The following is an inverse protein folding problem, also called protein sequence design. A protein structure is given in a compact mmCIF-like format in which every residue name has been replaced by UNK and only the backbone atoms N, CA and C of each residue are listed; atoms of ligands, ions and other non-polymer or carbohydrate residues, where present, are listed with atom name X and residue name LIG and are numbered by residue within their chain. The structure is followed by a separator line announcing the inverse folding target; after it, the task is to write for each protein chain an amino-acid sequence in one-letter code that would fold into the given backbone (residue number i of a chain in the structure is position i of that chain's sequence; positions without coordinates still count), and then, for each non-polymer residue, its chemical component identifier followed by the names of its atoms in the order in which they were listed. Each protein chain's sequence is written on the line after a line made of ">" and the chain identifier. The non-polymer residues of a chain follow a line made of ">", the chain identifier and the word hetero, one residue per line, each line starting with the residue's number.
data_IF_974974872267
#
_entry.id   IF_974974872267
#
_cell.length_a   1.000
_cell.length_b   1.000
_cell.length_c   1.000
_cell.angle_alpha   90.00
_cell.angle_beta   90.00
_cell.angle_gamma   90.00
#
_symmetry.space_group_name_H-M   'P 1'
#
loop_
_entity.id
_entity.type
_entity.pdbx_description
1 polymer ?
#
# COMPACT_ATOMS: atom_id res chain seq x y z
N UNK A 1 -66.52 87.04 -65.39
CA UNK A 1 -67.06 87.98 -64.25
C UNK A 1 -67.70 87.14 -63.54
N UNK A 2 -67.29 87.16 -62.30
CA UNK A 2 -68.41 87.06 -60.81
C UNK A 2 -69.89 87.06 -61.46
N UNK A 3 -70.98 86.28 -60.69
CA UNK A 3 -71.11 85.87 -59.39
C UNK A 3 -71.70 84.13 -59.16
N UNK A 4 -71.53 84.39 -57.91
CA UNK A 4 -72.37 82.61 -57.42
C UNK A 4 -73.60 83.48 -56.94
N UNK A 5 -74.36 82.17 -57.20
CA UNK A 5 -75.84 82.11 -56.03
C UNK A 5 -75.97 80.41 -55.80
N UNK A 6 -76.21 80.40 -54.42
CA UNK A 6 -76.27 78.80 -54.11
C UNK A 6 -78.13 78.24 -54.35
N UNK A 7 -78.08 76.84 -54.25
CA UNK A 7 -79.13 76.29 -53.33
C UNK A 7 -79.18 74.63 -53.87
N UNK A 8 -79.25 74.24 -52.65
CA UNK A 8 -79.73 73.08 -52.22
C UNK A 8 -79.66 71.38 -52.67
N UNK A 9 -78.61 70.94 -51.66
CA UNK A 9 -79.36 69.20 -50.98
C UNK A 9 -79.26 68.16 -51.43
N UNK A 10 -78.79 67.15 -51.60
CA UNK A 10 -78.20 66.04 -51.63
C UNK A 10 -79.97 65.19 -51.23
N UNK A 11 -79.88 63.72 -52.34
CA UNK A 11 -79.70 62.76 -51.71
C UNK A 11 -79.87 60.73 -52.59
N UNK A 12 -79.04 60.18 -52.43
CA UNK A 12 -79.40 58.77 -52.36
C UNK A 12 -79.77 57.77 -53.70
N UNK A 13 -79.26 57.25 -54.13
CA UNK A 13 -79.00 55.42 -53.82
C UNK A 13 -79.50 55.09 -55.26
N UNK A 14 -78.64 53.57 -54.88
CA UNK A 14 -78.93 51.87 -55.49
C UNK A 14 -79.24 51.32 -57.16
N UNK A 15 -79.14 51.17 -58.03
CA UNK A 15 -79.03 49.31 -58.55
C UNK A 15 -77.86 48.57 -59.27
N UNK A 16 -78.28 47.00 -58.88
CA UNK A 16 -77.36 46.39 -59.41
C UNK A 16 -77.27 45.82 -60.61
N UNK A 17 -76.13 45.15 -60.81
CA UNK A 17 -75.95 43.66 -61.68
C UNK A 17 -74.79 43.33 -62.23
N UNK A 18 -74.75 41.89 -62.18
CA UNK A 18 -73.51 40.93 -62.66
C UNK A 18 -73.33 40.88 -64.43
N UNK A 19 -72.60 40.11 -64.22
CA UNK A 19 -72.09 39.39 -65.95
C UNK A 19 -70.27 38.84 -65.71
N UNK A 20 -70.21 37.42 -66.20
CA UNK A 20 -69.14 36.81 -66.11
C UNK A 20 -68.77 36.32 -67.61
N UNK A 21 -67.56 36.14 -67.34
CA UNK A 21 -66.62 35.21 -68.92
C UNK A 21 -66.02 36.43 -69.53
N UNK A 22 -64.54 36.07 -69.53
CA UNK A 22 -64.03 34.91 -70.20
C UNK A 22 -62.45 35.22 -70.13
N UNK A 23 -61.63 33.97 -70.13
CA UNK A 23 -60.04 34.20 -70.05
C UNK A 23 -59.34 33.64 -71.71
N UNK A 24 -58.88 34.72 -71.80
CA UNK A 24 -58.38 34.28 -73.43
C UNK A 24 -56.47 34.99 -73.28
N UNK A 25 -55.47 34.29 -72.98
CA UNK A 25 -54.25 34.87 -74.07
C UNK A 25 -53.85 36.18 -73.21
N UNK A 26 -53.26 36.04 -72.40
CA UNK A 26 -51.72 36.88 -72.40
C UNK A 26 -50.62 36.32 -71.94
N UNK A 27 -49.78 36.12 -72.92
CA UNK A 27 -48.23 35.89 -72.88
C UNK A 27 -47.47 36.45 -72.06
N UNK A 28 -46.86 35.80 -71.20
CA UNK A 28 -46.06 36.02 -70.05
C UNK A 28 -44.96 37.31 -70.77
N UNK A 29 -44.95 38.40 -70.21
CA UNK A 29 -44.01 39.50 -70.66
C UNK A 29 -42.82 38.81 -70.37
N UNK A 30 -41.29 39.06 -71.14
CA UNK A 30 -40.25 38.09 -71.20
C UNK A 30 -39.00 39.16 -70.44
N UNK A 31 -39.17 38.63 -68.98
CA UNK A 31 -38.25 39.58 -67.80
C UNK A 31 -38.88 39.08 -66.84
N UNK A 32 -38.73 37.68 -67.23
CA UNK A 32 -38.42 36.59 -65.73
C UNK A 32 -36.87 36.57 -64.94
N UNK A 33 -36.30 36.97 -66.06
CA UNK A 33 -34.73 36.65 -65.41
C UNK A 33 -34.12 38.01 -64.88
N UNK A 34 -33.79 38.09 -63.03
CA UNK A 34 -33.10 39.01 -62.74
C UNK A 34 -32.20 39.63 -63.52
N UNK A 35 -32.33 40.94 -63.31
CA UNK A 35 -30.50 41.63 -64.07
C UNK A 35 -29.19 40.68 -63.72
N UNK A 36 -28.36 40.53 -64.36
CA UNK A 36 -26.75 40.01 -63.83
C UNK A 36 -26.34 40.36 -62.48
N UNK A 37 -27.08 42.62 -62.18
CA UNK A 37 -26.13 42.87 -60.74
C UNK A 37 -27.42 42.28 -59.38
N UNK A 38 -28.78 41.61 -60.12
CA UNK A 38 -29.79 41.89 -59.14
C UNK A 38 -29.83 40.55 -58.60
N UNK A 39 -29.21 39.25 -59.24
CA UNK A 39 -29.29 37.66 -59.20
C UNK A 39 -28.66 37.09 -57.83
N UNK A 40 -26.67 38.13 -57.52
CA UNK A 40 -26.67 37.88 -56.51
C UNK A 40 -27.42 38.47 -54.46
N UNK A 41 -27.92 39.14 -54.92
CA UNK A 41 -28.97 39.83 -54.49
C UNK A 41 -29.62 39.10 -53.75
N UNK A 42 -30.25 38.40 -55.05
CA UNK A 42 -31.40 37.55 -54.35
C UNK A 42 -31.06 35.91 -53.74
N UNK A 43 -30.05 35.48 -54.42
CA UNK A 43 -29.20 34.77 -53.92
C UNK A 43 -28.75 34.42 -52.31
N UNK A 44 -28.35 35.87 -52.07
CA UNK A 44 -28.25 36.47 -50.92
C UNK A 44 -29.44 36.33 -49.92
N UNK A 45 -30.44 36.68 -49.91
CA UNK A 45 -31.62 36.90 -49.24
C UNK A 45 -32.15 34.92 -49.15
N UNK A 46 -32.03 34.55 -50.41
CA UNK A 46 -32.84 33.47 -50.06
C UNK A 46 -31.27 32.03 -48.93
N UNK A 47 -30.39 32.00 -48.93
CA UNK A 47 -29.51 32.19 -48.35
C UNK A 47 -29.77 32.73 -46.88
N UNK A 48 -30.12 33.90 -46.71
CA UNK A 48 -30.19 34.46 -45.34
C UNK A 48 -31.32 33.71 -44.63
N UNK A 49 -32.69 33.95 -45.47
CA UNK A 49 -34.19 33.09 -45.38
C UNK A 49 -34.40 31.45 -44.99
N UNK A 50 -32.97 30.88 -45.59
CA UNK A 50 -32.79 29.66 -45.87
C UNK A 50 -31.89 28.96 -44.06
N UNK A 51 -31.10 29.94 -44.17
CA UNK A 51 -30.39 29.77 -42.88
C UNK A 51 -30.99 29.66 -41.46
N UNK A 52 -32.06 31.46 -41.28
CA UNK A 52 -33.17 31.71 -40.37
C UNK A 52 -34.07 30.34 -40.33
N UNK A 53 -34.56 30.13 -41.23
CA UNK A 53 -35.54 29.29 -41.22
C UNK A 53 -35.33 27.68 -40.72
N UNK A 54 -33.64 27.24 -40.91
CA UNK A 54 -32.78 26.07 -40.51
C UNK A 54 -32.85 26.11 -38.91
N UNK A 55 -32.00 27.07 -38.82
CA UNK A 55 -31.74 27.76 -37.11
C UNK A 55 -33.20 27.83 -35.86
N UNK A 56 -33.98 28.16 -36.89
CA UNK A 56 -35.61 28.20 -36.65
C UNK A 56 -36.20 26.66 -36.09
N UNK A 57 -35.69 26.06 -37.30
CA UNK A 57 -35.82 24.58 -37.21
C UNK A 57 -35.07 23.71 -36.09
N UNK A 58 -33.86 24.16 -36.30
CA UNK A 58 -33.29 23.51 -35.21
C UNK A 58 -33.50 23.01 -33.65
N UNK A 59 -33.85 24.92 -32.96
CA UNK A 59 -33.95 25.59 -31.55
C UNK A 59 -35.53 24.92 -31.41
N UNK A 60 -36.34 25.01 -32.23
CA UNK A 60 -38.10 24.96 -31.90
C UNK A 60 -38.70 24.25 -32.76
N UNK A 61 -37.77 22.94 -32.62
CA UNK A 61 -38.61 21.54 -32.81
C UNK A 61 -39.00 21.10 -31.25
N UNK A 62 -40.15 20.96 -31.58
CA UNK A 62 -40.73 20.75 -30.45
C UNK A 62 -40.67 19.23 -30.05
N UNK A 63 -39.66 19.05 -28.66
CA UNK A 63 -39.85 17.59 -28.56
C UNK A 63 -41.52 16.97 -28.56
N UNK A 64 -41.94 15.57 -29.16
CA UNK A 64 -42.65 14.75 -28.97
C UNK A 64 -42.68 14.38 -27.54
N UNK A 65 -44.21 15.01 -27.19
CA UNK A 65 -45.01 14.77 -25.66
C UNK A 65 -44.86 12.82 -25.68
N UNK A 66 -44.62 12.85 -24.47
CA UNK A 66 -44.97 11.33 -24.23
C UNK A 66 -46.69 11.14 -24.04
N UNK A 67 -46.91 9.65 -24.54
CA UNK A 67 -48.09 8.91 -24.70
C UNK A 67 -48.50 8.56 -23.55
N UNK A 68 -49.97 9.25 -22.75
CA UNK A 68 -49.98 9.17 -21.49
C UNK A 68 -50.82 7.19 -21.06
N UNK A 69 -50.79 6.26 -20.52
CA UNK A 69 -51.27 5.15 -20.26
C UNK A 69 -52.81 5.01 -20.31
N UNK A 70 -53.66 6.10 -20.20
CA UNK A 70 -54.87 5.96 -20.01
C UNK A 70 -55.39 6.42 -21.48
N UNK A 71 -55.39 6.80 -22.49
CA UNK A 71 -55.79 6.95 -23.38
C UNK A 71 -56.23 5.87 -24.20
N UNK A 72 -57.45 4.87 -24.36
CA UNK A 72 -57.79 3.87 -24.61
C UNK A 72 -57.53 4.24 -26.20
N UNK A 73 -56.80 4.01 -27.32
CA UNK A 73 -56.93 3.91 -28.75
C UNK A 73 -55.54 3.25 -28.98
N UNK A 74 -55.15 1.86 -29.24
CA UNK A 74 -53.76 1.61 -29.85
C UNK A 74 -53.29 2.04 -31.17
N UNK A 75 -54.35 2.35 -32.53
CA UNK A 75 -54.22 2.22 -33.78
C UNK A 75 -53.64 3.61 -34.24
N UNK A 76 -54.11 4.52 -33.50
CA UNK A 76 -54.56 5.93 -34.34
C UNK A 76 -52.80 6.89 -33.81
N UNK A 77 -51.89 6.95 -32.56
CA UNK A 77 -51.42 8.38 -32.21
C UNK A 77 -49.78 7.64 -32.14
N UNK A 78 -49.45 6.88 -33.15
CA UNK A 78 -47.57 6.45 -32.84
C UNK A 78 -47.15 7.56 -33.56
N UNK A 79 -47.74 8.66 -34.41
CA UNK A 79 -47.18 9.63 -34.89
C UNK A 79 -47.00 10.89 -34.38
N UNK A 80 -47.56 11.23 -33.41
CA UNK A 80 -48.22 12.04 -32.44
C UNK A 80 -47.06 11.96 -31.41
N UNK A 81 -47.13 10.88 -30.68
CA UNK A 81 -46.42 10.68 -29.30
C UNK A 81 -45.48 10.02 -29.04
N UNK A 82 -44.48 10.40 -28.21
CA UNK A 82 -43.17 9.25 -27.99
C UNK A 82 -43.80 8.15 -26.92
N UNK A 83 -43.52 6.54 -27.22
CA UNK A 83 -44.07 5.66 -25.95
C UNK A 83 -43.40 6.25 -24.76
N UNK A 84 -44.45 6.17 -23.31
CA UNK A 84 -43.47 6.37 -21.91
C UNK A 84 -42.13 4.85 -21.76
N UNK A 85 -41.40 5.47 -21.62
CA UNK A 85 -39.92 4.71 -21.22
C UNK A 85 -40.34 3.89 -20.03
N UNK A 86 -39.74 2.80 -19.96
CA UNK A 86 -39.82 2.01 -18.91
C UNK A 86 -39.43 2.52 -17.57
N UNK A 87 -39.74 2.07 -16.64
CA UNK A 87 -39.06 2.94 -15.33
C UNK A 87 -39.37 4.53 -15.22
N UNK A 88 -40.73 4.95 -16.52
CA UNK A 88 -41.20 6.63 -16.26
C UNK A 88 -42.92 6.41 -16.06
N UNK A 89 -43.22 7.16 -15.29
CA UNK A 89 -44.06 7.73 -15.32
C UNK A 89 -44.81 8.81 -16.23
N UNK A 90 -45.97 8.31 -16.95
CA UNK A 90 -45.95 9.72 -18.16
C UNK A 90 -47.50 10.32 -17.87
N UNK A 91 -47.42 10.93 -17.45
CA UNK A 91 -48.90 12.37 -17.45
C UNK A 91 -48.85 13.55 -18.07
N UNK A 92 -49.97 13.77 -18.76
CA UNK A 92 -49.82 15.32 -19.68
C UNK A 92 -48.68 15.41 -20.59
N UNK A 93 -47.84 14.23 -21.10
CA UNK A 93 -47.21 14.46 -22.16
C UNK A 93 -45.68 14.98 -21.65
N UNK A 94 -45.90 15.20 -20.15
CA UNK A 94 -44.63 14.62 -19.20
C UNK A 94 -44.04 13.05 -18.78
N UNK A 95 -43.11 13.68 -18.74
CA UNK A 95 -42.08 12.10 -17.78
C UNK A 95 -41.60 12.16 -16.90
N UNK A 96 -42.16 11.78 -15.76
CA UNK A 96 -41.60 11.59 -14.42
C UNK A 96 -41.01 9.97 -14.26
N UNK A 97 -39.94 10.16 -13.64
CA UNK A 97 -39.31 9.12 -12.99
C UNK A 97 -39.89 8.28 -12.03
N UNK A 98 -39.35 6.98 -12.21
CA UNK A 98 -40.14 6.42 -10.59
C UNK A 98 -38.67 6.46 -10.00
N UNK A 99 -39.03 6.39 -8.67
CA UNK A 99 -38.15 6.34 -7.95
C UNK A 99 -36.98 5.47 -7.79
N UNK A 100 -35.65 5.61 -7.73
CA UNK A 100 -34.65 5.12 -7.52
C UNK A 100 -33.96 5.44 -9.48
N UNK A 101 -35.03 5.59 -10.28
CA UNK A 101 -34.30 6.45 -11.38
C UNK A 101 -34.05 7.97 -11.75
N UNK A 102 -33.33 8.41 -12.40
CA UNK A 102 -32.69 9.73 -12.96
C UNK A 102 -33.23 9.80 -14.71
N UNK A 103 -33.54 11.07 -14.84
CA UNK A 103 -34.13 11.36 -16.29
C UNK A 103 -32.87 11.67 -17.09
N UNK A 104 -32.78 10.55 -17.70
CA UNK A 104 -31.55 10.93 -19.00
C UNK A 104 -32.13 11.78 -20.46
N UNK A 105 -32.25 12.18 -20.42
CA UNK A 105 -32.88 12.48 -21.90
C UNK A 105 -34.39 12.20 -22.16
N UNK A 106 -34.93 11.04 -23.34
CA UNK A 106 -36.26 10.69 -23.14
C UNK A 106 -36.38 9.52 -22.20
N UNK A 107 -35.03 9.17 -21.83
CA UNK A 107 -35.13 7.94 -20.62
C UNK A 107 -34.74 7.80 -19.32
N UNK A 108 -35.39 6.76 -18.20
CA UNK A 108 -35.12 6.87 -16.92
C UNK A 108 -34.13 5.94 -16.56
N UNK A 109 -33.01 6.27 -16.47
CA UNK A 109 -32.10 5.35 -16.16
C UNK A 109 -32.00 5.20 -14.47
N UNK A 110 -31.36 4.44 -14.10
CA UNK A 110 -31.13 4.03 -12.56
C UNK A 110 -30.04 5.37 -12.30
N UNK A 111 -30.21 5.81 -11.04
CA UNK A 111 -29.58 6.92 -10.50
C UNK A 111 -28.23 5.90 -9.80
N UNK A 112 -26.93 6.39 -10.83
CA UNK A 112 -25.72 5.90 -9.92
C UNK A 112 -25.46 6.21 -8.38
N UNK A 113 -25.75 7.48 -8.17
CA UNK A 113 -25.44 7.45 -6.68
C UNK A 113 -26.45 6.41 -5.59
N UNK A 114 -27.69 6.19 -5.74
CA UNK A 114 -28.29 5.39 -5.08
C UNK A 114 -27.61 3.89 -5.39
N UNK A 115 -27.34 3.45 -6.20
CA UNK A 115 -26.41 2.44 -6.41
C UNK A 115 -25.21 2.34 -5.93
N UNK A 116 -24.29 3.50 -6.22
CA UNK A 116 -23.30 3.63 -5.82
C UNK A 116 -23.44 3.02 -3.89
N UNK A 117 -24.44 4.27 -2.87
CA UNK A 117 -24.57 4.26 -1.91
C UNK A 117 -25.16 2.76 -1.20
N UNK A 118 -26.17 2.31 -2.29
CA UNK A 118 -26.26 0.65 -1.94
C UNK A 118 -25.27 -0.20 -1.58
N UNK A 119 -24.64 0.25 -2.36
CA UNK A 119 -23.14 -0.83 -2.63
C UNK A 119 -22.14 -0.18 -1.39
N UNK A 120 -21.95 0.74 -0.94
CA UNK A 120 -21.02 1.14 0.67
C UNK A 120 -21.52 0.76 1.58
N UNK A 121 -23.27 0.91 1.90
CA UNK A 121 -24.02 0.11 2.82
C UNK A 121 -23.94 -1.40 2.55
N UNK A 122 -23.77 -2.13 1.42
CA UNK A 122 -23.41 -3.32 1.57
C UNK A 122 -22.08 -4.07 1.82
N UNK A 123 -20.78 -2.74 1.55
CA UNK A 123 -19.52 -3.64 1.57
C UNK A 123 -19.36 -3.84 3.38
N UNK A 124 -19.95 -2.50 3.96
CA UNK A 124 -20.19 -2.28 5.52
C UNK A 124 -20.43 -3.67 6.14
N UNK A 125 -22.27 -3.69 5.67
CA UNK A 125 -22.72 -5.05 6.03
C UNK A 125 -21.86 -6.21 6.00
N UNK A 126 -21.40 -6.48 4.70
CA UNK A 126 -20.58 -7.60 4.94
C UNK A 126 -19.31 -7.48 5.64
N UNK A 127 -18.64 -6.37 5.97
CA UNK A 127 -17.64 -6.55 6.80
C UNK A 127 -18.32 -6.78 8.16
N UNK A 128 -19.17 -6.21 8.61
CA UNK A 128 -19.63 -6.23 9.77
C UNK A 128 -19.97 -8.29 10.00
N UNK A 129 -20.74 -8.55 9.21
CA UNK A 129 -21.45 -9.88 9.32
C UNK A 129 -20.19 -10.78 8.93
N UNK A 130 -18.89 -10.77 8.31
CA UNK A 130 -17.88 -11.56 7.72
C UNK A 130 -16.89 -11.56 8.68
N UNK A 131 -16.86 -9.85 9.74
CA UNK A 131 -15.88 -9.81 10.91
C UNK A 131 -16.19 -10.86 12.08
N UNK A 132 -17.42 -10.65 12.45
CA UNK A 132 -18.53 -11.56 13.49
C UNK A 132 -18.34 -12.95 13.05
N UNK A 133 -18.36 -13.56 11.32
CA UNK A 133 -18.66 -15.10 11.67
C UNK A 133 -16.73 -15.14 11.66
N UNK A 134 -15.91 -14.46 11.97
CA UNK A 134 -14.68 -15.03 11.59
C UNK A 134 -14.09 -14.99 12.86
N UNK A 135 -14.58 -14.02 13.71
CA UNK A 135 -14.12 -14.12 15.19
C UNK A 135 -14.89 -15.36 15.92
N UNK A 136 -16.08 -16.20 15.61
CA UNK A 136 -16.62 -16.87 15.70
C UNK A 136 -16.02 -18.19 15.71
N UNK A 137 -15.43 -18.06 14.40
CA UNK A 137 -14.66 -19.41 13.57
C UNK A 137 -13.62 -19.27 14.66
N UNK A 138 -12.56 -18.28 15.25
CA UNK A 138 -11.81 -18.07 15.93
C UNK A 138 -11.63 -18.63 17.24
N UNK A 139 -12.46 -17.91 18.05
CA UNK A 139 -12.79 -18.18 19.33
C UNK A 139 -13.87 -18.99 20.28
N UNK A 140 -14.83 -19.01 18.98
CA UNK A 140 -16.13 -19.33 19.38
C UNK A 140 -16.96 -18.17 19.85
N UNK A 141 -16.18 -17.14 19.77
CA UNK A 141 -17.16 -15.39 20.25
C UNK A 141 -17.59 -15.09 19.05
N UNK A 142 -19.08 -14.72 18.95
CA UNK A 142 -19.70 -13.82 18.07
C UNK A 142 -20.95 -15.00 16.87
N UNK A 143 -21.71 -14.77 16.38
CA UNK A 143 -23.22 -14.46 15.79
C UNK A 143 -22.81 -14.71 14.30
N UNK A 144 -23.07 -16.42 13.62
CA UNK A 144 -23.37 -16.83 12.62
C UNK A 144 -24.62 -15.94 11.74
N UNK A 145 -25.80 -16.22 12.25
CA UNK A 145 -26.89 -15.88 11.65
C UNK A 145 -27.16 -14.64 12.08
N UNK A 146 -27.59 -13.63 11.60
CA UNK A 146 -28.07 -12.44 12.06
C UNK A 146 -29.17 -12.18 11.35
N UNK A 147 -30.43 -11.47 12.19
CA UNK A 147 -31.70 -11.50 11.70
C UNK A 147 -31.86 -9.87 10.61
N UNK A 148 -32.82 -9.70 9.63
CA UNK A 148 -32.99 -9.03 8.93
C UNK A 148 -33.36 -7.55 9.67
N UNK A 149 -33.75 -7.81 11.09
CA UNK A 149 -34.64 -6.78 11.41
C UNK A 149 -33.08 -6.30 12.19
N UNK A 150 -31.88 -6.16 12.91
CA UNK A 150 -31.09 -6.19 13.79
C UNK A 150 -30.43 -5.57 12.92
N UNK A 151 -30.03 -5.98 11.70
CA UNK A 151 -29.50 -5.76 10.28
C UNK A 151 -30.05 -4.07 9.88
N UNK A 152 -31.31 -3.99 9.62
CA UNK A 152 -31.80 -3.16 9.91
C UNK A 152 -31.85 -1.74 10.11
N UNK A 153 -32.08 -1.72 11.53
CA UNK A 153 -31.47 -1.11 12.95
C UNK A 153 -30.27 -0.58 12.98
N UNK A 154 -28.88 -1.45 12.61
CA UNK A 154 -27.93 -0.79 12.28
C UNK A 154 -27.31 -0.42 11.53
N UNK A 155 -27.79 0.37 10.50
CA UNK A 155 -27.66 1.04 9.17
C UNK A 155 -28.24 2.61 9.39
N UNK A 156 -29.55 2.84 10.42
CA UNK A 156 -29.67 4.10 10.62
C UNK A 156 -29.11 4.81 10.87
N UNK A 157 -29.12 6.11 9.75
CA UNK A 157 -28.17 7.29 9.70
C UNK A 157 -27.55 8.05 10.79
N UNK A 158 -26.35 7.56 10.65
CA UNK A 158 -25.33 8.11 12.15
C UNK A 158 -25.39 9.71 11.92
N UNK A 159 -26.09 10.49 12.78
CA UNK A 159 -26.50 12.31 12.41
C UNK A 159 -27.86 12.64 11.27
N UNK A 160 -27.86 13.89 11.77
CA UNK A 160 -28.75 14.75 10.92
C UNK A 160 -28.71 14.99 9.71
N UNK A 161 -28.36 13.88 8.98
CA UNK A 161 -28.90 13.88 7.03
C UNK A 161 -30.01 14.09 6.87
N UNK A 162 -30.15 15.03 5.81
CA UNK A 162 -31.34 15.71 5.36
C UNK A 162 -31.45 15.23 3.68
N UNK A 163 -31.27 13.82 4.14
CA UNK A 163 -31.36 12.54 3.28
C UNK A 163 -33.20 12.33 3.04
N UNK A 164 -33.79 12.36 1.47
CA UNK A 164 -35.19 12.35 1.66
C UNK A 164 -35.74 10.98 2.00
N UNK A 165 -36.30 10.96 3.28
CA UNK A 165 -36.34 9.94 3.91
C UNK A 165 -37.02 8.25 3.02
N UNK A 166 -37.97 9.21 2.03
CA UNK A 166 -38.28 7.82 0.89
C UNK A 166 -36.97 7.41 0.24
N UNK A 167 -35.91 8.62 -0.55
CA UNK A 167 -34.90 7.78 -0.82
C UNK A 167 -33.66 7.19 -0.57
N UNK A 168 -33.66 7.48 0.97
CA UNK A 168 -32.50 6.82 2.08
C UNK A 168 -33.33 5.30 1.83
N UNK A 169 -34.65 5.31 2.26
CA UNK A 169 -35.69 4.23 2.43
C UNK A 169 -35.05 3.01 1.05
N UNK A 170 -35.54 3.46 0.06
CA UNK A 170 -35.19 3.17 -1.42
C UNK A 170 -33.77 2.10 -1.21
N UNK A 171 -33.37 3.44 -1.26
CA UNK A 171 -31.43 3.05 -1.49
C UNK A 171 -31.33 1.99 -0.24
N UNK A 172 -31.73 1.43 0.98
CA UNK A 172 -31.49 0.53 2.41
C UNK A 172 -32.39 -0.98 1.70
N UNK A 173 -33.92 -0.38 0.86
CA UNK A 173 -34.17 -1.73 0.51
C UNK A 173 -33.63 -2.16 -0.62
N UNK A 174 -32.83 -1.46 -1.58
CA UNK A 174 -31.86 -2.28 -2.82
C UNK A 174 -30.53 -2.81 -2.13
N UNK A 175 -30.09 -1.82 -1.06
CA UNK A 175 -28.98 -2.93 -0.63
C UNK A 175 -29.29 -4.03 -0.11
N UNK A 176 -30.52 -4.26 0.75
CA UNK A 176 -31.16 -5.88 1.06
C UNK A 176 -31.03 -6.65 0.53
N UNK A 177 -31.86 -6.40 -0.37
CA UNK A 177 -32.15 -7.13 -1.90
C UNK A 177 -30.83 -7.57 -2.53
N UNK A 178 -29.78 -6.73 -2.63
CA UNK A 178 -28.78 -7.28 -3.40
C UNK A 178 -28.14 -8.20 -1.92
N UNK A 179 -27.92 -8.07 -0.75
CA UNK A 179 -27.29 -8.67 0.45
C UNK A 179 -28.11 -10.26 -0.02
N UNK A 180 -29.50 -10.45 0.08
CA UNK A 180 -29.73 -11.69 -0.31
C UNK A 180 -29.34 -12.47 -1.60
N UNK A 181 -28.28 -11.80 -2.51
CA UNK A 181 -28.07 -12.63 -3.95
C UNK A 181 -26.44 -12.88 -3.73
N UNK A 182 -25.59 -11.92 -2.32
CA UNK A 182 -24.35 -12.42 -2.09
C UNK A 182 -24.20 -12.70 -0.96
N UNK A 183 -25.00 -13.02 0.29
CA UNK A 183 -25.18 -13.97 1.69
C UNK A 183 -26.19 -14.52 1.35
N UNK A 184 -25.51 -15.69 2.65
CA UNK A 184 -26.08 -16.75 2.46
C UNK A 184 -27.48 -16.62 3.18
N UNK A 185 -28.70 -16.72 2.98
CA UNK A 185 -29.71 -16.15 3.58
C UNK A 185 -30.76 -18.14 4.24
N UNK A 186 -31.31 -17.80 5.00
CA UNK A 186 -32.05 -18.75 5.29
C UNK A 186 -33.77 -18.25 6.22
N UNK A 187 -35.25 -18.64 6.30
CA UNK A 187 -35.83 -18.23 6.77
C UNK A 187 -35.79 -19.21 8.22
N UNK A 188 -36.28 -18.24 9.00
CA UNK A 188 -36.39 -18.91 10.60
C UNK A 188 -37.26 -19.62 10.94
N UNK A 189 -37.47 -20.78 11.32
CA UNK A 189 -39.11 -21.65 11.06
C UNK A 189 -40.17 -20.79 12.23
N UNK A 190 -39.35 -20.62 13.18
CA UNK A 190 -40.48 -19.84 14.38
C UNK A 190 -40.92 -18.65 14.24
N UNK A 191 -40.31 -17.63 13.44
CA UNK A 191 -40.99 -15.97 13.52
C UNK A 191 -41.23 -15.72 11.92
N UNK A 192 -40.51 -16.92 10.94
CA UNK A 192 -40.61 -16.19 9.36
C UNK A 192 -40.03 -15.15 9.25
N UNK A 193 -38.91 -15.05 9.75
CA UNK A 193 -37.86 -13.61 9.60
C UNK A 193 -36.49 -14.49 8.93
N UNK A 194 -36.53 -13.58 8.02
CA UNK A 194 -35.05 -13.71 7.15
C UNK A 194 -33.57 -13.38 8.20
N UNK A 195 -32.74 -14.12 7.82
CA UNK A 195 -31.56 -14.36 8.29
C UNK A 195 -30.57 -14.50 7.99
N UNK A 196 -29.30 -13.96 7.66
CA UNK A 196 -28.51 -13.35 6.48
C UNK A 196 -27.32 -13.94 7.61
N UNK A 197 -25.98 -14.77 6.48
CA UNK A 197 -24.66 -15.26 7.17
C UNK A 197 -23.97 -14.84 6.00
N UNK A 198 -22.20 -14.72 6.44
CA UNK A 198 -21.55 -14.75 5.59
C UNK A 198 -20.93 -15.80 5.17
N UNK A 199 -20.49 -15.93 3.74
CA UNK A 199 -20.23 -17.13 2.99
C UNK A 199 -19.05 -17.36 3.74
N UNK A 200 -18.80 -18.96 4.11
CA UNK A 200 -17.18 -19.54 4.87
C UNK A 200 -15.90 -19.31 3.51
N UNK A 201 -15.89 -19.39 2.87
CA UNK A 201 -15.10 -18.73 1.82
C UNK A 201 -14.85 -17.40 1.84
N UNK A 202 -15.61 -16.47 1.87
CA UNK A 202 -15.59 -14.63 2.57
C UNK A 202 -14.94 -14.52 3.97
N UNK A 203 -15.58 -15.33 4.87
CA UNK A 203 -15.39 -15.11 6.03
C UNK A 203 -14.10 -15.88 6.55
N UNK A 204 -13.47 -16.56 5.62
CA UNK A 204 -11.84 -16.61 5.71
C UNK A 204 -11.09 -15.54 5.33
N UNK A 205 -11.24 -14.99 4.77
CA UNK A 205 -10.23 -13.58 4.18
C UNK A 205 -10.45 -12.52 5.24
N UNK A 206 -11.75 -12.85 6.13
CA UNK A 206 -11.97 -11.72 7.50
C UNK A 206 -10.96 -12.46 8.88
N UNK A 207 -10.42 -13.58 8.58
CA UNK A 207 -9.95 -14.00 10.01
C UNK A 207 -8.84 -13.41 10.37
N UNK A 208 -8.37 -13.08 11.38
CA UNK A 208 -7.32 -12.43 11.83
C UNK A 208 -5.92 -13.61 11.45
N UNK A 209 -4.74 -12.58 11.01
CA UNK A 209 -3.55 -13.24 10.86
C UNK A 209 -3.43 -14.36 11.92
N UNK A 210 -3.45 -13.55 13.42
CA UNK A 210 -2.97 -14.59 14.70
C UNK A 210 -3.73 -15.83 14.43
N UNK A 211 -5.56 -16.03 14.33
CA UNK A 211 -5.75 -17.29 14.50
C UNK A 211 -5.44 -18.10 13.23
N UNK A 212 -5.45 -17.70 12.23
CA UNK A 212 -4.95 -18.59 11.28
C UNK A 212 -3.70 -19.30 11.66
N UNK A 213 -2.82 -18.19 12.07
CA UNK A 213 -1.67 -18.86 12.28
C UNK A 213 -1.75 -20.06 13.45
N UNK A 214 -2.22 -19.67 14.82
CA UNK A 214 -2.79 -20.74 15.62
C UNK A 214 -3.30 -22.03 15.31
N UNK A 215 -4.69 -21.68 14.07
CA UNK A 215 -5.06 -22.91 13.55
C UNK A 215 -4.32 -24.19 12.88
N UNK A 216 -3.32 -22.91 12.49
CA UNK A 216 -2.40 -24.01 11.34
C UNK A 216 -1.17 -25.02 12.20
N UNK A 217 -0.92 -24.01 13.68
CA UNK A 217 0.17 -24.63 14.57
C UNK A 217 -0.50 -25.98 14.91
N UNK A 218 -1.85 -25.90 15.75
CA UNK A 218 -2.59 -26.68 16.40
C UNK A 218 -2.72 -27.91 15.88
N UNK A 219 -2.92 -27.35 14.39
CA UNK A 219 -2.84 -28.52 13.30
C UNK A 219 -1.74 -29.55 12.92
N UNK A 220 -0.94 -28.60 12.86
CA UNK A 220 0.82 -28.83 13.18
C UNK A 220 1.34 -29.43 14.21
N UNK A 221 0.98 -29.17 14.81
CA UNK A 221 1.52 -29.46 16.38
C UNK A 221 2.57 -30.56 17.04
N UNK A 222 2.33 -31.75 16.40
CA UNK A 222 3.25 -32.42 16.40
C UNK A 222 4.54 -32.39 15.47
N UNK A 223 4.05 -31.84 14.49
CA UNK A 223 5.51 -31.50 13.84
C UNK A 223 6.80 -30.28 13.65
N UNK A 224 5.39 -29.11 14.44
CA UNK A 224 6.04 -27.70 14.62
C UNK A 224 7.05 -28.22 15.99
N UNK A 225 6.76 -28.51 16.79
CA UNK A 225 6.81 -28.60 18.38
C UNK A 225 8.69 -29.18 18.45
N UNK A 226 9.12 -30.58 17.63
CA UNK A 226 9.87 -31.23 17.15
C UNK A 226 10.77 -30.44 16.56
N UNK A 227 10.77 -29.79 15.68
CA UNK A 227 11.39 -28.84 14.49
C UNK A 227 11.96 -27.58 15.26
N UNK A 228 11.26 -27.04 16.64
CA UNK A 228 11.53 -25.79 17.22
C UNK A 228 12.50 -26.24 18.40
N UNK A 229 12.41 -27.75 18.47
CA UNK A 229 13.37 -28.07 20.01
C UNK A 229 14.49 -28.47 19.19
N UNK A 230 14.40 -29.02 18.09
CA UNK A 230 16.12 -29.24 17.31
C UNK A 230 16.03 -28.14 16.68
N UNK A 231 16.04 -26.92 16.50
CA UNK A 231 16.61 -25.59 16.57
C UNK A 231 16.86 -25.06 17.29
N UNK A 232 16.23 -25.41 18.20
CA UNK A 232 16.97 -24.53 20.22
C UNK A 232 17.78 -25.32 20.71
N UNK A 233 18.04 -26.77 20.05
CA UNK A 233 18.68 -27.57 20.56
C UNK A 233 20.11 -27.57 19.70
N UNK A 234 20.32 -27.10 18.14
CA UNK A 234 21.04 -27.15 17.70
C UNK A 234 21.81 -25.41 17.81
N UNK A 235 21.58 -24.70 17.89
CA UNK A 235 21.81 -23.18 18.49
C UNK A 235 22.88 -23.39 19.79
N UNK A 236 21.96 -24.16 20.76
CA UNK A 236 22.56 -24.35 21.76
C UNK A 236 24.06 -24.83 21.99
N UNK A 237 24.06 -25.81 20.92
CA UNK A 237 24.92 -26.64 21.18
C UNK A 237 26.20 -26.14 19.87
N UNK A 238 26.09 -25.39 18.76
CA UNK A 238 26.61 -24.48 18.25
C UNK A 238 27.74 -23.27 19.02
N UNK A 239 26.60 -22.73 20.10
CA UNK A 239 27.22 -21.63 20.85
C UNK A 239 27.66 -21.86 22.21
N UNK A 240 28.09 -23.00 22.63
CA UNK A 240 28.38 -24.01 23.39
C UNK A 240 29.92 -24.23 22.94
N UNK A 241 29.54 -24.74 21.41
CA UNK A 241 31.24 -25.05 20.84
C UNK A 241 32.11 -23.85 20.57
N UNK A 242 31.23 -22.58 20.13
CA UNK A 242 31.69 -21.94 19.78
C UNK A 242 32.44 -21.10 21.15
N UNK A 243 31.62 -20.98 22.15
CA UNK A 243 32.48 -20.61 23.39
C UNK A 243 33.65 -21.10 23.79
N UNK A 244 33.32 -22.63 24.14
CA UNK A 244 34.10 -23.38 24.23
C UNK A 244 35.88 -23.36 23.27
N UNK A 245 35.69 -22.89 22.29
CA UNK A 245 36.59 -22.99 21.27
C UNK A 245 37.40 -21.40 21.45
N UNK A 246 36.44 -20.35 21.89
CA UNK A 246 36.78 -18.99 21.38
C UNK A 246 36.88 -18.90 23.21
N UNK A 247 37.28 -19.47 24.28
CA UNK A 247 37.70 -19.63 25.46
C UNK A 247 39.22 -20.25 25.26
N UNK A 248 39.41 -21.16 24.43
CA UNK A 248 40.51 -22.06 24.02
C UNK A 248 41.95 -21.03 23.60
N UNK A 249 41.17 -20.49 22.27
CA UNK A 249 42.07 -19.29 21.69
C UNK A 249 42.55 -18.45 22.24
N UNK A 250 41.67 -17.85 23.85
CA UNK A 250 41.93 -16.90 24.32
C UNK A 250 42.83 -17.03 25.14
N UNK A 251 42.67 -18.33 25.93
CA UNK A 251 43.93 -19.21 26.78
C UNK A 251 45.19 -19.03 26.26
N UNK A 252 45.14 -19.54 24.91
CA UNK A 252 46.26 -19.43 24.24
C UNK A 252 47.23 -18.45 24.17
N UNK A 253 46.39 -17.23 23.46
CA UNK A 253 47.19 -15.84 23.58
C UNK A 253 47.70 -15.39 24.38
N UNK A 254 46.65 -15.89 26.24
CA UNK A 254 47.07 -15.13 27.44
C UNK A 254 48.50 -16.01 27.47
N UNK A 255 48.69 -17.33 27.34
CA UNK A 255 50.19 -18.10 27.70
C UNK A 255 50.90 -17.77 26.37
N UNK A 256 50.95 -17.40 25.53
CA UNK A 256 52.02 -16.75 24.50
C UNK A 256 52.18 -15.18 25.11
N UNK A 257 51.80 -14.58 25.29
CA UNK A 257 51.81 -12.93 26.38
C UNK A 257 52.73 -13.46 27.35
N UNK A 258 52.53 -14.28 28.19
CA UNK A 258 53.29 -15.04 29.73
C UNK A 258 54.18 -14.78 29.06
N UNK A 259 54.58 -15.96 28.28
CA UNK A 259 56.20 -16.12 27.11
C UNK A 259 56.61 -14.99 26.70
N UNK A 260 55.99 -13.93 26.05
CA UNK A 260 56.69 -12.80 25.55
C UNK A 260 56.89 -11.65 26.67
N UNK A 261 56.41 -11.83 27.98
CA UNK A 261 56.80 -11.24 29.05
C UNK A 261 58.04 -11.60 29.87
N UNK A 262 57.40 -13.06 29.95
CA UNK A 262 58.79 -13.78 30.68
C UNK A 262 59.95 -13.53 30.08
N UNK A 263 59.76 -13.97 28.77
CA UNK A 263 61.56 -14.00 27.83
C UNK A 263 61.69 -12.64 27.74
N UNK A 264 61.31 -11.50 28.05
CA UNK A 264 61.54 -10.11 27.39
C UNK A 264 62.11 -9.53 28.84
N UNK A 265 61.88 -10.22 30.01
CA UNK A 265 62.17 -9.83 31.34
C UNK A 265 63.44 -10.47 31.77
N UNK A 266 63.72 -11.68 31.02
CA UNK A 266 64.50 -12.54 31.00
C UNK A 266 66.20 -11.82 30.65
N UNK A 267 65.88 -11.01 29.13
CA UNK A 267 66.70 -10.69 28.26
C UNK A 267 67.38 -9.51 29.11
N UNK A 268 66.07 -8.67 29.41
CA UNK A 268 66.82 -6.91 29.59
C UNK A 268 67.35 -7.68 31.17
N UNK A 269 66.99 -8.29 31.77
CA UNK A 269 68.08 -8.34 33.12
C UNK A 269 69.58 -8.97 33.15
N UNK A 270 69.64 -9.74 31.75
CA UNK A 270 70.75 -9.98 31.22
C UNK A 270 71.79 -8.93 30.88
N UNK A 271 71.29 -8.10 30.09
CA UNK A 271 71.38 -6.71 29.32
C UNK A 271 71.93 -5.74 30.57
N UNK A 272 71.15 -5.49 31.49
CA UNK A 272 70.91 -4.22 32.44
C UNK A 272 71.88 -4.26 33.76
N UNK A 273 73.02 -5.10 33.45
CA UNK A 273 74.07 -5.48 34.49
C UNK A 273 73.19 -5.86 36.02
N UNK A 274 72.22 -6.65 35.81
CA UNK A 274 72.11 -7.09 37.31
C UNK A 274 71.01 -6.59 37.83
N UNK A 275 70.42 -4.71 37.20
CA UNK A 275 69.61 -4.21 38.15
C UNK A 275 67.78 -4.46 38.16
N UNK A 276 67.78 -5.26 37.15
CA UNK A 276 66.16 -5.92 36.73
C UNK A 276 66.21 -7.38 37.31
N UNK A 277 64.90 -7.66 38.04
CA UNK A 277 64.55 -8.99 38.14
C UNK A 277 63.97 -9.77 37.47
N UNK A 278 65.03 -11.21 37.13
CA UNK A 278 64.85 -11.66 36.00
C UNK A 278 63.11 -12.63 36.54
N UNK A 279 62.30 -12.90 36.93
CA UNK A 279 61.51 -13.34 37.93
C UNK A 279 60.15 -12.51 37.70
N UNK A 280 58.87 -12.83 37.73
CA UNK A 280 57.57 -11.66 37.58
C UNK A 280 57.32 -12.31 38.45
N UNK A 281 56.22 -11.52 39.23
CA UNK A 281 54.84 -11.98 40.07
C UNK A 281 53.79 -12.64 39.59
N UNK A 282 53.22 -13.74 39.65
CA UNK A 282 51.91 -14.19 39.17
C UNK A 282 50.95 -13.85 38.74
N UNK A 283 50.75 -12.71 40.26
CA UNK A 283 48.94 -12.13 40.10
C UNK A 283 49.56 -10.79 40.01
N UNK A 284 50.56 -10.17 39.36
CA UNK A 284 50.57 -8.90 38.97
C UNK A 284 50.28 -9.45 36.73
N UNK A 285 51.21 -10.70 36.54
CA UNK A 285 50.74 -11.33 35.43
C UNK A 285 49.36 -11.18 35.01
N UNK A 286 48.69 -12.05 36.14
CA UNK A 286 47.12 -12.00 35.82
C UNK A 286 46.31 -10.57 36.10
N UNK A 287 46.57 -9.41 36.82
CA UNK A 287 46.29 -8.43 36.64
C UNK A 287 46.42 -7.46 35.52
N UNK A 288 47.44 -7.60 35.08
CA UNK A 288 47.47 -6.73 33.96
C UNK A 288 47.36 -7.40 32.44
N UNK A 289 47.32 -8.68 32.35
CA UNK A 289 46.77 -9.58 30.89
C UNK A 289 45.30 -9.59 30.94
N UNK A 290 44.66 -9.73 32.19
CA UNK A 290 43.36 -9.89 32.51
C UNK A 290 42.37 -8.84 32.23
N UNK A 291 41.25 -8.77 31.27
CA UNK A 291 40.48 -7.62 31.43
C UNK A 291 39.57 -7.86 32.80
N UNK A 292 39.05 -6.57 33.66
CA UNK A 292 38.45 -6.57 34.49
C UNK A 292 37.42 -7.62 34.53
N UNK A 293 36.15 -7.56 33.34
CA UNK A 293 35.39 -8.76 33.17
C UNK A 293 35.50 -10.29 33.43
N UNK A 294 37.01 -10.19 32.93
CA UNK A 294 37.54 -11.93 32.91
C UNK A 294 38.00 -12.10 34.50
N UNK A 295 38.41 -11.73 34.61
CA UNK A 295 39.24 -11.44 36.42
C UNK A 295 37.28 -12.13 37.33
N UNK A 296 36.26 -11.97 36.47
CA UNK A 296 35.71 -12.60 37.72
C UNK A 296 34.96 -14.34 37.54
N UNK A 297 35.49 -14.72 36.30
CA UNK A 297 36.02 -15.97 35.84
C UNK A 297 37.18 -16.80 36.36
N UNK A 298 37.30 -17.66 37.13
CA UNK A 298 38.53 -17.74 38.07
C UNK A 298 38.91 -19.11 37.13
N UNK A 299 38.40 -19.69 36.11
CA UNK A 299 38.65 -20.55 35.50
C UNK A 299 39.74 -20.58 34.24
N UNK A 300 39.70 -19.47 33.71
CA UNK A 300 40.41 -18.67 32.62
C UNK A 300 41.74 -18.69 33.00
N UNK A 301 42.25 -18.00 33.73
CA UNK A 301 43.57 -17.81 34.88
C UNK A 301 43.76 -19.31 35.09
N UNK A 302 43.11 -20.16 35.85
CA UNK A 302 43.58 -21.75 36.41
C UNK A 302 44.00 -22.72 35.08
N UNK A 303 43.36 -22.23 34.17
CA UNK A 303 43.94 -23.26 32.27
C UNK A 303 45.54 -22.52 32.29
N UNK A 304 44.97 -20.99 32.35
CA UNK A 304 46.63 -20.75 31.60
C UNK A 304 48.07 -20.87 32.22
N UNK A 305 47.31 -20.98 33.92
CA UNK A 305 48.74 -21.54 35.06
C UNK A 305 48.59 -22.79 34.54
N UNK A 306 48.17 -23.57 34.59
CA UNK A 306 47.97 -25.22 33.74
C UNK A 306 48.93 -25.16 33.01
N UNK A 307 48.90 -24.61 32.02
CA UNK A 307 49.62 -24.21 31.02
C UNK A 307 51.15 -24.11 30.82
N UNK A 308 51.22 -22.86 32.15
CA UNK A 308 52.52 -22.19 32.48
C UNK A 308 53.30 -23.63 33.14
N UNK A 309 52.47 -24.35 33.74
CA UNK A 309 53.18 -25.38 34.68
C UNK A 309 53.74 -26.81 34.07
N UNK A 310 52.82 -27.05 32.90
CA UNK A 310 53.16 -27.81 31.56
C UNK A 310 54.78 -27.36 31.16
N UNK A 311 55.27 -26.39 30.92
CA UNK A 311 55.82 -25.65 29.95
C UNK A 311 57.13 -25.57 30.89
N UNK A 312 58.36 -26.65 30.49
CA UNK A 312 59.70 -26.63 30.76
C UNK A 312 60.76 -25.81 31.10
N UNK A 313 59.67 -24.44 29.95
CA UNK A 313 61.29 -23.28 30.43
C UNK A 313 60.56 -22.23 31.40
N UNK A 314 59.86 -22.54 31.97
CA UNK A 314 59.23 -21.41 32.77
C UNK A 314 59.17 -22.16 34.40
N UNK A 315 60.13 -21.68 35.57
CA UNK A 315 60.09 -21.86 36.80
C UNK A 315 58.92 -21.41 37.43
N UNK A 316 58.47 -21.90 38.30
CA UNK A 316 57.68 -21.68 39.01
C UNK A 316 57.74 -21.80 40.45
N UNK A 317 58.61 -20.68 41.61
CA UNK A 317 58.56 -21.29 42.87
C UNK A 317 58.35 -19.81 43.71
N UNK A 318 58.00 -20.29 45.12
CA UNK A 318 57.71 -18.61 46.17
C UNK A 318 59.16 -18.48 46.36
N UNK A 319 58.55 -16.51 46.02
CA UNK A 319 59.50 -15.86 46.33
C UNK A 319 59.29 -15.02 47.81
N UNK A 320 59.88 -14.78 48.55
CA UNK A 320 59.49 -13.30 49.55
C UNK A 320 59.73 -12.10 49.19
N UNK A 321 58.52 -11.27 48.71
CA UNK A 321 58.55 -9.92 47.88
C UNK A 321 58.01 -8.90 48.93
N UNK A 322 59.49 -8.09 49.31
CA UNK A 322 58.34 -7.00 50.41
C UNK A 322 57.85 -7.58 51.66
N UNK A 323 58.26 -8.84 52.19
CA UNK A 323 58.15 -9.30 53.02
C UNK A 323 56.74 -10.23 53.33
N UNK A 324 56.04 -10.59 51.92
CA UNK A 324 55.03 -11.27 52.03
C UNK A 324 55.64 -13.07 50.93
N UNK A 325 55.41 -13.62 51.33
CA UNK A 325 55.61 -14.80 50.14
C UNK A 325 54.78 -15.24 48.82
N UNK A 326 54.90 -14.75 48.05
CA UNK A 326 54.68 -14.50 46.63
C UNK A 326 54.59 -16.15 45.62
N UNK A 327 53.68 -16.44 44.79
CA UNK A 327 54.15 -17.22 43.65
C UNK A 327 55.17 -16.65 42.65
N UNK A 328 56.22 -16.40 42.03
CA UNK A 328 56.68 -15.75 40.89
C UNK A 328 57.14 -16.68 40.11
N UNK A 329 57.30 -16.47 38.90
CA UNK A 329 57.50 -17.34 37.27
C UNK A 329 58.85 -16.68 36.85
N UNK A 330 59.88 -17.66 36.47
CA UNK A 330 60.73 -16.94 35.58
C UNK A 330 60.78 -17.59 34.39
N UNK A 331 61.70 -17.50 33.57
CA UNK A 331 62.08 -18.17 32.25
C UNK A 331 63.32 -18.58 32.47
N UNK A 332 63.65 -20.09 31.75
CA UNK A 332 64.64 -20.97 32.04
C UNK A 332 65.41 -20.30 30.90
N UNK A 333 67.05 -19.87 31.09
CA UNK A 333 67.86 -19.37 29.70
C UNK A 333 68.90 -20.26 29.28
N UNK A 334 69.05 -21.53 29.84
CA UNK A 334 69.66 -22.70 29.55
C UNK A 334 69.42 -23.57 28.54
N UNK A 335 68.96 -22.93 27.33
CA UNK A 335 68.84 -23.26 26.21
C UNK A 335 69.05 -22.20 25.29
N UNK A 336 70.35 -21.98 24.52
CA UNK A 336 70.23 -20.91 23.02
C UNK A 336 70.17 -21.09 22.01
N UNK A 337 68.94 -20.20 21.87
CA UNK A 337 68.02 -20.61 20.58
C UNK A 337 68.27 -19.10 20.09
N UNK A 338 68.28 -17.79 21.05
CA UNK A 338 67.70 -16.43 20.84
C UNK A 338 68.83 -15.40 20.53
N UNK A 339 70.21 -16.01 21.25
CA UNK A 339 71.39 -15.28 20.93
C UNK A 339 71.04 -14.88 19.04
N UNK A 340 70.98 -15.46 18.08
CA UNK A 340 70.93 -15.51 16.96
C UNK A 340 70.00 -14.67 16.01
N UNK A 341 68.75 -14.61 16.65
CA UNK A 341 67.33 -13.28 16.50
C UNK A 341 67.88 -11.65 17.36
N UNK A 342 68.67 -11.81 17.80
CA UNK A 342 68.92 -10.41 18.36
C UNK A 342 70.29 -9.84 17.33
N UNK A 343 71.19 -10.42 16.86
CA UNK A 343 72.03 -10.27 15.93
C UNK A 343 71.42 -10.31 14.30
N UNK A 344 70.22 -10.53 14.01
CA UNK A 344 69.72 -10.49 12.82
C UNK A 344 68.50 -8.83 13.17
N UNK A 345 68.14 -8.49 14.35
CA UNK A 345 67.29 -7.46 14.38
C UNK A 345 68.15 -6.26 14.71
N UNK A 346 69.78 -6.08 15.04
CA UNK A 346 70.30 -4.84 15.01
C UNK A 346 71.30 -4.83 13.73
N UNK A 347 71.81 -6.08 12.75
CA UNK A 347 71.91 -5.96 11.34
C UNK A 347 70.85 -5.51 10.57
N UNK A 348 69.58 -5.54 10.90
CA UNK A 348 68.34 -5.21 10.01
C UNK A 348 68.27 -2.92 10.45
N UNK A 349 68.70 -3.05 11.67
CA UNK A 349 68.72 -1.22 11.49
C UNK A 349 69.57 -0.55 11.22
N UNK A 350 70.81 -1.05 11.22
CA UNK A 350 71.98 -0.95 10.81
C UNK A 350 71.73 -0.08 8.76
N UNK A 351 71.27 -1.20 8.22
CA UNK A 351 70.94 -1.33 6.90
C UNK A 351 70.22 0.00 6.35
N UNK A 352 69.27 0.46 6.78
CA UNK A 352 68.43 0.82 6.97
C UNK A 352 68.55 2.81 6.28
N UNK A 353 69.70 2.75 6.69
CA UNK A 353 70.56 4.48 6.71
C UNK A 353 71.33 4.57 5.53
N UNK A 354 71.22 3.66 4.59
CA UNK A 354 72.64 3.77 3.51
C UNK A 354 72.06 3.58 2.06
N UNK A 355 70.44 3.90 2.10
CA UNK A 355 69.55 3.22 0.47
C UNK A 355 68.67 4.72 0.45
N UNK A 356 68.98 6.19 0.21
CA UNK A 356 68.82 6.72 -0.41
C UNK A 356 69.46 7.71 -1.45
N UNK A 357 69.04 7.16 -2.51
CA UNK A 357 69.10 7.84 -3.78
C UNK A 357 69.05 6.99 -5.41
N UNK A 358 68.38 7.69 -6.30
CA UNK A 358 67.85 7.44 -7.51
C UNK A 358 67.20 5.84 -7.61
N UNK A 359 66.17 5.96 -8.52
CA UNK A 359 65.59 6.89 -9.88
C UNK A 359 64.48 6.35 -9.92
N UNK A 360 64.20 6.85 -10.80
CA UNK A 360 62.85 7.09 -11.77
C UNK A 360 62.41 6.89 -12.52
N UNK A 361 61.03 5.86 -12.49
CA UNK A 361 59.82 6.31 -13.50
C UNK A 361 59.63 4.47 -14.85
N UNK A 362 58.58 3.88 -14.65
CA UNK A 362 57.01 4.26 -15.07
C UNK A 362 56.38 2.94 -15.28
N UNK A 363 54.84 3.33 -15.22
CA UNK A 363 53.43 2.52 -15.62
C UNK A 363 53.23 2.29 -16.78
N UNK A 364 51.87 1.19 -17.09
CA UNK A 364 50.65 0.94 -16.25
C UNK A 364 50.07 -0.59 -15.78
N UNK A 365 48.59 -0.41 -15.00
CA UNK A 365 47.56 -1.08 -15.50
C UNK A 365 47.76 -3.09 -15.29
N UNK A 366 46.52 -2.96 -14.11
CA UNK A 366 45.43 -3.74 -14.37
C UNK A 366 44.87 -4.18 -12.94
N UNK A 367 43.13 -3.22 -12.99
CA UNK A 367 42.25 -3.36 -12.18
C UNK A 367 41.91 -4.90 -11.68
N UNK A 368 41.45 -5.24 -10.60
CA UNK A 368 40.11 -6.07 -10.07
C UNK A 368 40.39 -5.36 -8.56
N UNK A 369 39.29 -5.31 -8.03
CA UNK A 369 38.78 -5.04 -6.74
C UNK A 369 38.43 -6.28 -6.34
N UNK A 370 38.25 -6.51 -4.97
CA UNK A 370 36.57 -7.41 -4.16
C UNK A 370 36.26 -6.47 -3.36
N UNK A 371 34.45 -6.61 -3.73
CA UNK A 371 33.74 -5.91 -2.49
C UNK A 371 33.65 -6.58 -1.29
N UNK A 372 33.73 -5.52 0.27
CA UNK A 372 33.55 -5.80 1.24
C UNK A 372 31.92 -5.97 1.72
N UNK A 373 31.37 -6.95 1.67
CA UNK A 373 30.25 -6.71 2.43
C UNK A 373 30.36 -6.30 4.31
N UNK A 374 29.90 -5.05 4.29
CA UNK A 374 29.57 -4.26 5.70
C UNK A 374 28.34 -5.09 6.64
N UNK A 375 28.60 -6.03 6.96
CA UNK A 375 27.14 -6.35 7.88
C UNK A 375 27.25 -5.24 9.65
N UNK A 376 26.02 -4.83 9.66
CA UNK A 376 25.69 -4.52 10.73
C UNK A 376 25.03 -4.90 11.83
N UNK A 377 25.04 -5.53 12.73
CA UNK A 377 24.22 -6.02 13.99
C UNK A 377 24.82 -5.18 15.09
#
# INVERSE_FOLDING_TARGET
>A
MKQNDRRRECLSNSNSESCSFSLMGREPPQNLLPSKHDFPRLVLVVALASLVAWTCNFLFTPSKPFCDPNLHSPDYFSDICEPCPSNGECNDGKLKCLQGYQRHGNLCVEDGDINESARKLLERVEHHLCEEYAQFLCTGTGTIWVREDDLWNYFEPVGNVKVDNALYKYTKQKAFETMGKLLDTRLNSSHGMKEFKCPDQLAEHYKSYACCIRQWISQHILVVLPICAMLVGCTALLWSVRQKLCMSRRIEELYNKVCEILEENALTSKSANGECEPWVVSSRLRDHLLLPRERKNPLLWKKVEKMVQEDSRIDRYPKLVKGESKVVWEWQVEGSLSFSKMKRRDASKTRVNESTDLNHQHRPAMRTEPMEPLFFI
#
